data_IF_926357569144
#
_entry.id   IF_926357569144
#
_cell.length_a   1.000
_cell.length_b   1.000
_cell.length_c   1.000
_cell.angle_alpha   90.00
_cell.angle_beta   90.00
_cell.angle_gamma   90.00
#
_symmetry.space_group_name_H-M   'P 1'
#
loop_
_entity.id
_entity.type
_entity.pdbx_description
1 polymer ?
#
# COMPACT_ATOMS: atom_id res chain seq x y z
N UNK A 1 -9.03 -1.44 82.38
CA UNK A 1 -8.77 -2.88 81.95
C UNK A 1 -9.87 -3.24 81.05
N UNK A 2 -9.33 -3.52 80.01
CA UNK A 2 -10.11 -3.76 78.82
C UNK A 2 -10.23 -2.60 77.77
N UNK A 3 -9.48 -2.70 76.44
CA UNK A 3 -9.46 -2.93 74.83
C UNK A 3 -10.85 -2.56 74.51
N UNK A 4 -10.94 -1.94 73.03
CA UNK A 4 -10.10 -1.93 71.81
C UNK A 4 -10.23 -1.40 70.92
N UNK A 5 -9.34 -1.21 70.01
CA UNK A 5 -8.64 -0.81 68.88
C UNK A 5 -9.78 -0.77 68.19
N UNK A 6 -10.82 0.46 66.93
CA UNK A 6 -10.53 0.45 65.60
C UNK A 6 -9.86 1.32 64.86
N UNK A 7 -9.25 -0.02 64.01
CA UNK A 7 -8.60 0.24 62.42
C UNK A 7 -10.09 0.84 61.40
N UNK A 8 -10.21 1.75 60.41
CA UNK A 8 -10.57 2.24 59.22
C UNK A 8 -9.65 1.71 58.46
N UNK A 9 -9.60 0.51 58.02
CA UNK A 9 -9.54 -0.12 56.82
C UNK A 9 -10.43 0.41 55.76
N UNK A 10 -10.16 1.51 55.07
CA UNK A 10 -11.26 1.46 53.85
C UNK A 10 -10.65 0.48 52.40
N UNK A 11 -11.91 -0.67 52.34
CA UNK A 11 -11.46 -1.74 51.14
C UNK A 11 -11.64 -0.74 49.85
N UNK A 12 -11.39 -0.26 49.14
CA UNK A 12 -11.12 -0.41 47.83
C UNK A 12 -10.40 -1.33 46.67
N UNK A 13 -12.03 -1.97 46.56
CA UNK A 13 -12.40 -2.96 45.31
C UNK A 13 -11.96 -1.96 43.67
N UNK A 14 -10.40 -2.50 43.68
CA UNK A 14 -10.74 -1.90 42.07
C UNK A 14 -10.65 -3.61 41.93
N UNK A 15 -12.02 -3.63 41.16
CA UNK A 15 -11.85 -4.52 40.14
C UNK A 15 -11.03 -4.69 38.91
N UNK A 16 -10.15 -5.79 38.92
CA UNK A 16 -9.10 -5.98 37.98
C UNK A 16 -9.75 -6.92 36.56
N UNK A 17 -9.71 -6.06 36.06
CA UNK A 17 -10.41 -6.26 34.50
C UNK A 17 -9.07 -7.31 34.24
N UNK A 18 -9.49 -8.51 34.25
CA UNK A 18 -8.36 -9.23 33.40
C UNK A 18 -8.41 -9.07 31.59
N UNK A 19 -7.64 -7.79 31.03
CA UNK A 19 -6.91 -7.86 30.09
C UNK A 19 -6.87 -8.91 29.28
N UNK A 20 -7.82 -9.85 28.77
CA UNK A 20 -7.20 -11.23 28.26
C UNK A 20 -6.38 -10.12 26.78
N UNK A 21 -5.24 -10.08 27.10
CA UNK A 21 -4.07 -10.14 25.63
C UNK A 21 -4.34 -11.62 25.24
N UNK A 22 -4.84 -12.06 24.31
CA UNK A 22 -4.63 -13.05 23.15
C UNK A 22 -3.54 -12.44 22.51
N UNK A 23 -2.01 -13.00 22.87
CA UNK A 23 -1.19 -12.85 22.10
C UNK A 23 -1.49 -14.13 20.99
N UNK A 24 -1.98 -14.00 20.12
CA UNK A 24 -2.23 -15.34 18.89
C UNK A 24 -0.99 -15.23 17.98
N UNK A 25 0.29 -16.34 18.73
CA UNK A 25 1.38 -15.95 18.18
C UNK A 25 1.35 -16.41 16.58
N UNK A 26 1.67 -15.59 15.98
CA UNK A 26 1.83 -15.95 14.67
C UNK A 26 2.46 -17.47 14.25
N UNK A 27 1.48 -18.23 13.57
CA UNK A 27 1.91 -19.85 13.35
C UNK A 27 3.17 -20.08 12.89
N UNK A 28 3.64 -21.14 13.23
CA UNK A 28 5.22 -20.78 12.29
C UNK A 28 4.99 -22.07 11.03
N UNK A 29 5.38 -21.53 10.15
CA UNK A 29 5.75 -21.97 8.51
C UNK A 29 4.40 -21.94 7.89
N UNK A 30 3.32 -21.01 8.31
CA UNK A 30 2.09 -20.75 7.49
C UNK A 30 2.27 -19.14 6.64
N UNK A 31 3.14 -18.53 7.55
CA UNK A 31 3.34 -17.73 6.52
C UNK A 31 4.73 -17.36 6.03
N UNK A 32 5.20 -17.10 4.88
CA UNK A 32 6.44 -17.06 4.71
C UNK A 32 6.50 -15.31 3.78
N UNK A 33 7.49 -14.68 4.43
CA UNK A 33 7.42 -13.51 3.89
C UNK A 33 8.61 -12.98 3.13
N UNK A 34 8.93 -12.54 1.78
CA UNK A 34 10.07 -12.60 0.84
C UNK A 34 10.45 -11.30 0.17
N UNK A 35 11.43 -10.83 -0.13
CA UNK A 35 11.45 -9.41 -0.95
C UNK A 35 11.66 -9.84 -2.74
N UNK A 36 11.13 -9.63 -3.81
CA UNK A 36 11.69 -9.79 -4.73
C UNK A 36 11.01 -8.82 -5.47
N UNK A 37 12.46 -8.60 -6.07
CA UNK A 37 12.50 -7.35 -7.42
C UNK A 37 12.26 -5.92 -6.71
N UNK A 38 11.10 -5.30 -7.10
CA UNK A 38 10.39 -4.32 -6.15
C UNK A 38 8.89 -4.54 -5.50
N UNK A 39 8.74 -5.61 -4.94
CA UNK A 39 7.61 -5.89 -4.08
C UNK A 39 8.21 -6.69 -2.98
N UNK A 40 7.01 -6.41 -1.77
CA UNK A 40 6.73 -7.84 -1.26
C UNK A 40 6.43 -8.84 -1.23
N UNK A 41 6.48 -9.72 -0.88
CA UNK A 41 5.61 -11.19 -1.59
C UNK A 41 5.56 -11.80 -0.11
N UNK A 42 4.26 -12.04 0.18
CA UNK A 42 3.72 -12.36 1.35
C UNK A 42 2.82 -13.67 1.16
N UNK A 43 3.28 -15.09 0.94
CA UNK A 43 2.79 -16.58 1.38
C UNK A 43 1.53 -17.03 1.93
N UNK A 44 0.63 -16.87 1.99
CA UNK A 44 -0.02 -17.78 3.28
C UNK A 44 -0.59 -19.35 2.84
N UNK A 45 -0.15 -20.30 3.76
CA UNK A 45 0.07 -21.56 3.20
C UNK A 45 -1.81 -22.12 3.08
N UNK A 46 -2.48 -22.85 1.78
CA UNK A 46 -3.62 -23.17 1.58
C UNK A 46 -4.09 -24.04 3.04
N UNK A 47 -3.56 -24.89 3.58
CA UNK A 47 -3.81 -25.67 4.72
C UNK A 47 -4.52 -24.68 5.89
N UNK A 48 -3.91 -23.76 6.03
CA UNK A 48 -4.02 -22.53 7.05
C UNK A 48 -5.12 -21.75 6.56
N UNK A 49 -5.89 -21.59 5.54
CA UNK A 49 -6.63 -20.76 4.54
C UNK A 49 -8.08 -20.70 5.62
N UNK A 50 -8.96 -20.26 6.56
CA UNK A 50 -10.46 -20.76 6.53
C UNK A 50 -11.48 -20.26 5.40
N UNK A 51 -12.11 -20.61 5.68
CA UNK A 51 -13.44 -20.72 5.11
C UNK A 51 -13.43 -18.77 4.03
N UNK A 52 -13.26 -18.38 4.98
CA UNK A 52 -13.74 -16.50 4.49
C UNK A 52 -12.01 -16.20 5.17
N UNK A 53 -11.51 -15.43 3.53
CA UNK A 53 -9.84 -14.64 4.78
C UNK A 53 -9.92 -13.19 3.88
N UNK A 54 -9.84 -12.09 4.39
CA UNK A 54 -9.16 -10.93 4.26
C UNK A 54 -7.77 -10.19 4.65
N UNK A 55 -6.91 -9.24 4.00
CA UNK A 55 -5.85 -8.17 3.92
C UNK A 55 -6.51 -7.09 4.86
N UNK A 56 -6.10 -6.67 5.89
CA UNK A 56 -5.94 -5.10 6.00
C UNK A 56 -4.45 -4.71 5.91
N UNK A 57 -5.08 -3.35 5.88
CA UNK A 57 -4.02 -2.07 5.88
C UNK A 57 -4.07 -0.90 6.74
N UNK A 58 -3.27 -0.12 7.23
CA UNK A 58 -3.96 1.34 8.12
C UNK A 58 -3.49 2.57 7.71
N UNK A 59 -4.15 3.40 7.29
CA UNK A 59 -4.24 4.89 7.04
C UNK A 59 -4.50 5.45 8.33
N UNK A 60 -3.18 5.90 9.03
CA UNK A 60 -3.66 6.90 10.01
C UNK A 60 -4.87 5.99 11.30
N UNK A 61 -6.00 6.35 11.23
CA UNK A 61 -6.91 5.97 12.39
C UNK A 61 -8.00 5.18 11.05
N UNK A 62 -7.73 5.08 9.94
CA UNK A 62 -9.05 3.92 9.47
C UNK A 62 -8.19 2.77 9.17
N UNK A 63 -8.77 1.37 9.04
CA UNK A 63 -8.73 0.30 8.73
C UNK A 63 -9.28 0.38 7.09
N UNK A 64 -8.55 -0.33 6.41
CA UNK A 64 -8.87 -0.41 5.00
C UNK A 64 -8.69 -1.83 4.37
N UNK A 65 -9.92 -2.53 4.15
CA UNK A 65 -9.72 -3.96 3.32
C UNK A 65 -9.08 -4.03 1.72
N UNK A 66 -8.58 -4.72 1.70
CA UNK A 66 -7.35 -4.56 0.61
C UNK A 66 -8.20 -5.56 -0.58
N UNK A 67 -8.98 -4.84 -0.79
CA UNK A 67 -10.02 -5.47 -2.02
C UNK A 67 -9.96 -5.52 -3.67
N UNK A 68 -9.81 -5.99 -4.25
CA UNK A 68 -9.51 -6.10 -5.65
C UNK A 68 -9.42 -4.94 -5.93
N UNK A 69 -10.69 -4.50 -6.29
CA UNK A 69 -10.40 -3.09 -6.86
C UNK A 69 -9.41 -1.91 -6.56
N UNK A 70 -9.59 -1.57 -5.07
CA UNK A 70 -8.58 -0.90 -4.19
C UNK A 70 -6.82 -1.32 -4.84
N UNK A 71 -6.73 -2.74 -4.31
CA UNK A 71 -5.34 -3.49 -4.64
C UNK A 71 -4.96 -2.58 -6.10
N UNK A 72 -5.71 -2.98 -7.47
CA UNK A 72 -5.28 -2.24 -8.34
C UNK A 72 -4.75 -1.25 -8.64
N UNK A 73 -5.64 -0.33 -7.84
CA UNK A 73 -5.45 0.96 -7.81
C UNK A 73 -3.87 1.50 -6.97
N UNK A 74 -4.15 0.57 -5.97
CA UNK A 74 -2.83 1.15 -4.88
C UNK A 74 -1.61 0.20 -5.00
N UNK A 75 -1.62 -0.72 -5.93
CA UNK A 75 -0.14 -1.73 -6.22
C UNK A 75 -0.25 -2.98 -5.07
N UNK A 76 -1.40 -3.75 -5.15
CA UNK A 76 -1.46 -4.76 -4.51
C UNK A 76 -1.93 -5.64 -5.52
N UNK A 77 -1.41 -6.94 -5.44
CA UNK A 77 -1.98 -8.27 -6.06
C UNK A 77 -1.96 -9.21 -5.55
N UNK A 78 -3.11 -10.09 -5.33
CA UNK A 78 -3.49 -11.45 -4.09
C UNK A 78 -3.90 -12.17 -5.30
N UNK A 79 -3.33 -12.88 -5.27
CA UNK A 79 -3.00 -14.69 -6.41
C UNK A 79 -3.62 -15.29 -5.98
N UNK A 80 -3.24 -16.94 -6.30
CA UNK A 80 -3.32 -18.24 -5.60
C UNK A 80 -2.75 -18.91 -6.60
N UNK A 81 -1.42 -19.46 -6.36
CA UNK A 81 -0.96 -20.61 -6.89
C UNK A 81 -1.37 -22.05 -6.83
N UNK A 82 -1.03 -22.83 -7.92
CA UNK A 82 -1.41 -23.80 -8.64
C UNK A 82 -1.61 -24.96 -6.89
N UNK A 83 -0.49 -24.73 -5.72
CA UNK A 83 -1.04 -25.79 -4.53
C UNK A 83 -2.24 -25.31 -3.83
N UNK A 84 -2.63 -23.36 -4.10
CA UNK A 84 -3.77 -23.27 -3.76
C UNK A 84 -2.94 -22.41 -1.89
N UNK A 85 -1.79 -22.08 -2.34
CA UNK A 85 -1.38 -20.77 -1.40
C UNK A 85 -1.82 -19.78 -2.00
N UNK A 86 -1.71 -18.69 -0.99
CA UNK A 86 -2.20 -17.54 -1.14
C UNK A 86 -1.11 -16.36 -1.21
N UNK A 87 -0.87 -15.76 -2.51
CA UNK A 87 -0.01 -14.77 -2.38
C UNK A 87 -0.17 -13.39 -2.70
N UNK A 88 -0.04 -12.55 -1.65
CA UNK A 88 -0.37 -10.91 -1.45
C UNK A 88 1.08 -10.20 -2.19
N UNK A 89 1.48 -9.92 -3.42
CA UNK A 89 2.30 -9.04 -3.90
C UNK A 89 2.43 -7.49 -3.48
N UNK A 90 2.94 -6.61 -3.41
CA UNK A 90 2.86 -4.90 -2.68
C UNK A 90 3.89 -4.72 -3.03
N UNK A 91 4.34 -3.27 -4.59
CA UNK A 91 4.82 -2.85 -4.91
C UNK A 91 5.50 -1.90 -3.44
N UNK A 92 6.89 -1.62 -3.66
CA UNK A 92 7.76 -1.03 -2.74
C UNK A 92 7.17 0.53 -2.71
N UNK A 93 6.66 1.34 -4.15
CA UNK A 93 5.82 1.98 -3.88
C UNK A 93 4.27 1.76 -4.30
N UNK A 94 3.86 1.11 -3.49
CA UNK A 94 2.46 0.96 -3.55
C UNK A 94 1.83 2.20 -2.29
N UNK A 95 0.40 1.87 -2.04
CA UNK A 95 -0.18 2.88 -0.99
C UNK A 95 0.25 2.34 0.00
N UNK A 96 0.45 3.39 1.45
CA UNK A 96 0.67 2.98 2.56
C UNK A 96 2.07 2.56 3.21
N UNK A 97 3.01 2.19 2.24
CA UNK A 97 4.28 1.50 2.33
C UNK A 97 5.19 2.61 2.68
N UNK A 98 6.12 2.69 3.90
CA UNK A 98 6.50 3.60 4.52
C UNK A 98 8.35 3.38 3.93
N UNK A 99 8.22 4.38 2.84
CA UNK A 99 9.90 4.29 1.72
C UNK A 99 10.74 5.21 2.71
N UNK A 100 11.82 4.32 3.18
CA UNK A 100 13.04 5.65 3.68
C UNK A 100 13.89 5.46 2.72
N UNK A 101 13.75 6.79 2.06
CA UNK A 101 14.82 7.38 1.26
C UNK A 101 15.35 6.43 0.25
N UNK A 102 14.05 5.63 -0.60
CA UNK A 102 14.05 4.70 -1.81
C UNK A 102 15.56 3.31 -0.94
N UNK A 103 15.45 3.09 -0.13
CA UNK A 103 16.65 2.17 0.29
C UNK A 103 15.81 1.24 1.23
N UNK A 104 14.91 1.77 2.04
CA UNK A 104 13.91 0.69 3.03
C UNK A 104 12.50 0.67 2.81
N UNK A 105 11.46 -0.18 3.00
CA UNK A 105 10.77 -0.06 3.11
C UNK A 105 9.75 -1.11 4.07
N UNK A 106 9.10 -0.43 4.44
CA UNK A 106 8.12 -1.16 5.35
C UNK A 106 6.34 -1.39 5.15
N UNK A 107 5.79 -2.34 5.58
CA UNK A 107 4.55 -2.11 5.45
C UNK A 107 3.87 -2.99 6.46
N UNK A 108 3.09 -2.41 7.47
CA UNK A 108 1.99 -3.48 8.46
C UNK A 108 0.67 -3.86 7.77
N UNK A 109 0.53 -4.83 7.50
CA UNK A 109 -0.68 -6.20 7.12
C UNK A 109 -1.01 -6.76 7.79
N UNK A 110 -2.70 -6.72 8.32
CA UNK A 110 -3.25 -7.65 9.09
C UNK A 110 -3.75 -8.67 7.99
N UNK A 111 -3.22 -9.42 8.32
CA UNK A 111 -4.26 -11.15 7.62
C UNK A 111 -5.60 -11.43 8.52
N UNK A 112 -6.67 -11.39 8.42
CA UNK A 112 -7.50 -11.95 9.14
C UNK A 112 -8.23 -13.15 8.63
N UNK A 113 -8.53 -14.23 8.95
CA UNK A 113 -8.59 -15.63 8.90
C UNK A 113 -10.37 -15.94 9.36
N UNK A 114 -11.35 -16.46 8.87
CA UNK A 114 -12.81 -16.95 9.58
C UNK A 114 -12.60 -18.30 9.29
N UNK A 115 -12.35 -18.86 10.47
CA UNK A 115 -12.94 -20.00 10.40
C UNK A 115 -14.13 -20.90 10.01
N UNK A 116 -15.02 -22.06 9.92
CA UNK A 116 -16.65 -22.16 9.73
C UNK A 116 -17.46 -21.96 10.65
N UNK A 117 -16.74 -21.69 11.92
CA UNK A 117 -17.91 -21.28 12.69
C UNK A 117 -18.10 -20.04 13.10
N UNK A 118 -17.46 -19.27 11.77
CA UNK A 118 -17.55 -17.46 12.23
C UNK A 118 -16.54 -16.67 12.89
N UNK A 119 -15.71 -17.47 13.76
CA UNK A 119 -14.49 -17.08 14.44
C UNK A 119 -13.48 -16.83 13.71
N UNK A 120 -12.91 -15.19 13.52
CA UNK A 120 -12.11 -14.26 13.07
C UNK A 120 -10.93 -14.37 14.10
N UNK A 121 -9.44 -15.04 13.34
CA UNK A 121 -8.15 -14.57 13.38
C UNK A 121 -7.50 -13.57 12.74
N UNK A 122 -7.17 -12.45 13.99
CA UNK A 122 -5.92 -11.88 13.41
C UNK A 122 -4.77 -12.20 13.67
N UNK A 123 -4.05 -11.56 12.24
CA UNK A 123 -2.19 -12.16 12.29
C UNK A 123 -1.44 -10.89 11.90
N UNK A 124 -1.34 -9.70 12.65
CA UNK A 124 -0.37 -9.24 11.94
C UNK A 124 0.77 -9.24 11.51
N UNK A 125 1.11 -8.58 10.36
CA UNK A 125 2.12 -9.23 9.57
C UNK A 125 3.48 -8.11 9.34
N UNK A 126 4.73 -7.70 9.91
CA UNK A 126 5.37 -6.44 9.40
C UNK A 126 6.10 -6.89 8.44
N UNK A 127 5.93 -6.57 6.99
CA UNK A 127 7.09 -6.46 6.03
C UNK A 127 8.25 -5.77 5.92
N UNK A 128 9.07 -5.97 5.80
CA UNK A 128 10.48 -5.48 5.24
C UNK A 128 11.66 -5.72 4.52
N UNK A 129 11.80 -4.81 3.59
CA UNK A 129 12.64 -4.93 2.66
C UNK A 129 13.63 -3.81 1.94
N UNK A 130 14.86 -4.33 2.12
CA UNK A 130 16.03 -3.68 1.66
C UNK A 130 15.98 -3.62 0.16
N UNK A 131 16.36 -2.29 -0.84
CA UNK A 131 16.56 -2.31 -1.94
C UNK A 131 18.05 -2.94 -2.07
N UNK A 132 18.06 -3.46 -2.85
CA UNK A 132 19.10 -5.00 -3.12
C UNK A 132 19.63 -3.82 -4.41
N UNK A 133 19.35 -3.65 -5.47
CA UNK A 133 19.60 -2.99 -6.50
C UNK A 133 18.96 -1.45 -6.97
N UNK A 134 20.10 -0.18 -6.91
CA UNK A 134 19.65 1.22 -7.27
C UNK A 134 18.39 1.23 -8.01
N UNK A 135 17.11 1.67 -7.94
CA UNK A 135 16.18 2.05 -9.03
C UNK A 135 16.93 2.74 -10.42
N UNK A 136 16.34 2.35 -11.92
CA UNK A 136 17.05 2.66 -12.74
C UNK A 136 16.04 4.46 -12.73
N UNK A 137 16.46 5.39 -13.97
CA UNK A 137 15.54 6.21 -13.94
C UNK A 137 14.08 5.98 -14.36
N UNK A 138 13.88 5.38 -14.94
CA UNK A 138 12.62 5.01 -15.62
C UNK A 138 12.67 3.69 -15.18
N UNK A 139 11.27 3.20 -14.37
CA UNK A 139 11.16 1.45 -14.47
C UNK A 139 9.42 1.38 -14.73
N UNK A 140 9.48 0.37 -14.68
CA UNK A 140 7.91 -0.17 -15.36
C UNK A 140 8.13 -1.81 -14.91
N UNK A 141 7.15 -1.94 -14.03
CA UNK A 141 6.40 -3.10 -13.18
C UNK A 141 5.06 -3.71 -13.78
N UNK A 142 5.04 -4.69 -14.58
CA UNK A 142 3.85 -5.05 -14.53
C UNK A 142 3.37 -6.51 -13.75
N UNK A 143 2.53 -6.07 -13.34
CA UNK A 143 1.78 -7.45 -12.39
C UNK A 143 0.48 -7.77 -12.88
N UNK A 144 0.26 -8.98 -12.61
CA UNK A 144 -1.24 -10.01 -12.81
C UNK A 144 -2.25 -8.84 -13.44
N UNK A 145 -2.86 -7.78 -12.41
CA UNK A 145 -3.91 -6.73 -12.28
C UNK A 145 -3.35 -5.18 -12.66
N UNK A 146 -2.17 -4.70 -12.75
CA UNK A 146 -1.96 -3.74 -13.05
C UNK A 146 -0.56 -3.42 -13.53
N UNK A 147 -0.28 -2.11 -14.15
CA UNK A 147 0.65 -2.04 -14.83
C UNK A 147 1.57 -0.36 -13.37
N UNK A 148 2.36 -0.80 -13.56
CA UNK A 148 3.12 0.71 -12.61
C UNK A 148 4.15 1.06 -13.29
N UNK A 149 4.19 2.43 -13.81
CA UNK A 149 6.09 3.43 -14.46
C UNK A 149 6.14 3.95 -13.43
N UNK A 150 7.54 4.34 -12.87
CA UNK A 150 7.29 5.25 -12.13
C UNK A 150 9.24 5.86 -12.84
N UNK A 151 9.32 6.82 -12.58
CA UNK A 151 10.27 8.04 -13.11
C UNK A 151 10.36 9.06 -12.15
N UNK A 152 12.47 8.90 -12.00
CA UNK A 152 13.18 9.79 -11.13
C UNK A 152 12.70 11.42 -10.98
N UNK A 153 11.90 12.20 -10.02
CA UNK A 153 12.04 13.86 -10.50
C UNK A 153 12.94 14.31 -11.00
N UNK A 154 12.81 14.57 -11.95
CA UNK A 154 13.61 15.63 -12.57
C UNK A 154 13.62 16.80 -11.91
N UNK A 155 14.25 17.18 -10.38
CA UNK A 155 14.22 18.45 -10.03
C UNK A 155 14.67 19.73 -11.32
N UNK A 156 13.81 20.89 -11.33
CA UNK A 156 14.58 21.87 -12.37
C UNK A 156 15.94 22.33 -11.66
N UNK A 157 16.93 22.50 -12.80
CA UNK A 157 18.38 22.61 -12.16
C UNK A 157 18.52 23.76 -11.65
N UNK A 158 19.07 24.52 -10.31
CA UNK A 158 19.40 25.23 -8.96
C UNK A 158 18.96 26.36 -10.30
N UNK A 159 19.43 26.43 -11.16
CA UNK A 159 19.12 28.26 -12.19
C UNK A 159 17.77 28.46 -12.41
N UNK A 160 16.98 27.36 -12.19
CA UNK A 160 15.51 27.48 -12.55
C UNK A 160 14.56 28.29 -11.23
N UNK A 161 15.35 28.33 -10.06
CA UNK A 161 14.63 29.11 -9.23
C UNK A 161 14.51 30.14 -9.17
N UNK A 162 13.24 30.41 -10.43
CA UNK A 162 12.73 31.68 -10.59
C UNK A 162 11.45 31.86 -10.05
N UNK A 163 11.80 32.85 -8.90
CA UNK A 163 10.55 33.19 -7.74
C UNK A 163 10.35 32.17 -6.94
N UNK A 164 10.80 31.79 -5.48
CA UNK A 164 9.91 32.07 -4.53
C UNK A 164 8.98 32.87 -4.36
N UNK A 165 8.07 32.73 -5.15
CA UNK A 165 6.52 33.15 -4.52
C UNK A 165 6.00 31.86 -3.29
N UNK A 166 5.87 32.65 -2.22
CA UNK A 166 5.76 31.92 -1.13
C UNK A 166 4.53 30.45 -1.38
N UNK A 167 5.09 29.52 -1.18
CA UNK A 167 4.39 28.55 -0.85
C UNK A 167 4.13 28.38 0.19
N UNK A 168 3.14 28.62 1.00
CA UNK A 168 2.91 28.77 2.40
C UNK A 168 3.44 27.21 2.62
N UNK A 169 3.69 27.07 3.83
CA UNK A 169 4.43 25.91 4.11
C UNK A 169 3.28 24.44 4.40
N UNK A 170 2.14 24.49 3.37
CA UNK A 170 0.76 24.15 4.27
C UNK A 170 -0.23 23.79 2.68
N UNK A 171 0.67 23.38 1.90
CA UNK A 171 -0.31 22.49 0.49
C UNK A 171 0.01 21.88 0.70
N UNK A 172 -0.39 20.35 0.97
CA UNK A 172 -0.02 18.61 1.28
C UNK A 172 0.46 18.58 -0.10
N UNK A 173 1.40 18.04 -0.11
CA UNK A 173 1.97 17.44 -1.81
C UNK A 173 0.86 16.71 -2.84
N UNK A 174 0.18 16.46 -2.28
CA UNK A 174 -1.06 15.49 -3.02
C UNK A 174 -1.58 16.69 -3.95
N UNK A 175 -2.69 17.79 -3.22
CA UNK A 175 -2.81 18.95 -3.76
C UNK A 175 -1.72 19.74 -5.17
N UNK A 176 -0.67 19.64 -5.11
CA UNK A 176 -0.08 20.07 -6.20
C UNK A 176 0.04 19.11 -7.33
N UNK A 177 0.07 17.97 -6.76
CA UNK A 177 0.31 17.07 -7.50
C UNK A 177 -1.29 16.78 -9.10
N UNK A 178 -2.33 17.29 -8.24
CA UNK A 178 -3.57 17.53 -9.10
C UNK A 178 -3.64 18.36 -10.24
N UNK A 179 -2.83 19.46 -10.00
CA UNK A 179 -2.84 20.40 -10.91
C UNK A 179 -2.28 19.84 -12.48
N UNK A 180 -1.22 18.49 -12.11
CA UNK A 180 -0.04 18.46 -12.76
C UNK A 180 -0.81 17.73 -13.98
N UNK A 181 -0.53 17.36 -15.15
CA UNK A 181 -0.99 16.65 -16.75
C UNK A 181 -0.09 15.77 -17.42
N UNK A 182 -1.28 14.69 -17.12
CA UNK A 182 -0.45 13.46 -18.14
C UNK A 182 -0.84 13.28 -20.13
N UNK A 183 0.23 13.39 -20.44
CA UNK A 183 0.72 13.27 -21.77
C UNK A 183 0.51 11.81 -22.36
N UNK A 184 -0.53 11.11 -22.86
CA UNK A 184 -1.05 10.31 -23.48
C UNK A 184 -0.32 10.42 -25.22
N UNK A 185 0.51 9.22 -25.56
CA UNK A 185 0.99 9.02 -26.79
C UNK A 185 0.07 8.06 -27.25
N UNK A 186 -1.00 7.53 -28.27
CA UNK A 186 -1.86 6.59 -28.49
C UNK A 186 -1.78 6.51 -30.11
N UNK A 187 -2.27 5.63 -30.67
CA UNK A 187 -2.50 5.39 -32.33
C UNK A 187 -3.24 6.52 -32.30
N UNK A 188 -3.46 7.01 -33.74
CA UNK A 188 -4.23 7.84 -34.59
C UNK A 188 -4.99 6.68 -34.95
N UNK A 189 -6.17 6.85 -35.10
CA UNK A 189 -7.75 6.07 -36.33
C UNK A 189 -7.33 6.47 -37.54
N UNK A 190 -6.29 7.86 -38.31
CA UNK A 190 -6.99 8.00 -39.06
C UNK A 190 -5.78 8.02 -40.18
N UNK A 191 -4.80 7.61 -39.51
CA UNK A 191 -3.19 7.61 -40.04
C UNK A 191 -2.42 5.67 -39.37
N UNK A 192 -2.30 4.80 -40.19
CA UNK A 192 -1.64 3.94 -39.37
C UNK A 192 -0.24 4.42 -39.49
N UNK A 193 0.43 3.52 -38.17
CA UNK A 193 1.50 4.36 -37.52
C UNK A 193 1.76 5.64 -36.94
N UNK A 194 0.73 6.73 -37.51
CA UNK A 194 0.83 8.44 -36.51
C UNK A 194 0.44 8.09 -35.30
N UNK A 195 1.08 8.62 -34.34
CA UNK A 195 0.67 8.91 -33.04
C UNK A 195 -0.22 10.17 -32.39
N UNK A 196 -0.93 9.78 -32.12
CA UNK A 196 -1.09 11.61 -31.20
C UNK A 196 -1.04 12.30 -29.68
N UNK A 197 -1.01 12.79 -29.37
CA UNK A 197 -1.10 13.08 -27.60
C UNK A 197 -2.26 13.49 -27.44
N UNK A 198 -2.94 13.31 -26.23
CA UNK A 198 -3.77 13.62 -25.43
C UNK A 198 -3.57 14.21 -24.17
N UNK A 199 -3.29 15.31 -23.80
CA UNK A 199 -3.17 15.75 -22.18
C UNK A 199 -4.23 15.84 -21.59
N UNK A 200 -4.48 14.97 -20.86
CA UNK A 200 -5.22 14.85 -19.43
C UNK A 200 -4.60 15.31 -18.14
N UNK A 201 -5.42 16.32 -17.72
CA UNK A 201 -5.28 16.63 -15.81
C UNK A 201 -5.41 15.11 -15.17
N UNK A 202 -4.64 15.39 -14.47
CA UNK A 202 -4.13 14.00 -13.54
C UNK A 202 -5.47 14.03 -12.60
N UNK A 203 -6.30 14.83 -12.31
CA UNK A 203 -8.31 14.32 -12.14
C UNK A 203 -9.15 13.88 -12.55
N UNK A 204 -8.58 13.96 -14.12
CA UNK A 204 -9.24 13.64 -14.90
C UNK A 204 -8.63 12.33 -14.91
N UNK A 205 -7.75 12.14 -15.28
CA UNK A 205 -6.67 10.50 -15.62
C UNK A 205 -6.99 9.62 -14.83
N UNK A 206 -7.51 9.70 -13.00
CA UNK A 206 -8.06 9.19 -11.98
C UNK A 206 -9.29 8.73 -12.01
N UNK A 207 -10.32 9.52 -12.92
CA UNK A 207 -11.54 9.19 -13.54
C UNK A 207 -11.77 8.27 -14.27
N UNK A 208 -10.30 8.09 -15.57
CA UNK A 208 -10.40 7.31 -16.34
C UNK A 208 -9.55 5.38 -15.91
N UNK A 209 -9.27 5.73 -14.66
CA UNK A 209 -9.13 4.52 -14.34
C UNK A 209 -7.08 4.77 -14.42
N UNK A 210 -6.34 5.59 -14.28
CA UNK A 210 -5.07 5.81 -13.77
C UNK A 210 -4.72 6.48 -12.28
N UNK A 211 -4.05 6.04 -11.57
CA UNK A 211 -3.55 6.03 -10.45
C UNK A 211 -2.21 7.33 -9.95
N UNK A 212 -2.16 8.19 -10.47
CA UNK A 212 -0.67 9.14 -10.56
C UNK A 212 -0.27 9.51 -8.98
N UNK A 213 0.71 9.25 -8.41
CA UNK A 213 1.31 9.28 -7.30
C UNK A 213 2.49 10.00 -7.31
N UNK A 214 3.37 10.56 -6.14
CA UNK A 214 4.03 10.83 -5.48
C UNK A 214 5.14 10.23 -4.50
N UNK A 215 6.19 9.75 -4.59
CA UNK A 215 7.19 9.71 -3.55
C UNK A 215 8.11 11.06 -3.09
N UNK A 216 9.15 11.38 -2.36
CA UNK A 216 10.02 12.40 -2.49
C UNK A 216 10.74 12.13 -3.98
N UNK A 217 11.20 11.18 -4.46
CA UNK A 217 12.17 11.17 -5.65
C UNK A 217 10.90 11.00 -6.56
N UNK A 218 10.20 10.27 -6.60
CA UNK A 218 9.52 9.92 -7.78
C UNK A 218 8.29 10.20 -8.20
N UNK A 219 8.07 10.09 -9.14
CA UNK A 219 6.44 10.22 -10.08
C UNK A 219 5.94 8.98 -10.57
N UNK A 220 4.56 8.77 -10.27
CA UNK A 220 3.96 6.72 -10.17
C UNK A 220 2.96 7.29 -11.25
N UNK A 221 2.83 6.58 -12.22
CA UNK A 221 1.92 6.06 -12.34
C UNK A 221 1.21 4.89 -12.91
N UNK A 222 -0.22 4.51 -12.02
CA UNK A 222 -0.76 2.95 -12.21
C UNK A 222 -2.00 2.91 -12.89
N UNK A 223 -2.31 1.69 -13.90
CA UNK A 223 -3.34 1.60 -13.96
C UNK A 223 -3.65 -0.16 -14.10
N UNK A 224 -4.48 -0.45 -14.25
CA UNK A 224 -5.39 -1.73 -14.86
C UNK A 224 -4.94 -2.23 -16.15
N UNK A 225 -4.76 -3.55 -16.46
CA UNK A 225 -5.05 -3.60 -18.04
C UNK A 225 -6.19 -3.46 -18.55
N UNK A 226 -6.04 -2.81 -19.67
CA UNK A 226 -7.18 -1.97 -20.61
C UNK A 226 -7.91 -0.82 -20.52
N UNK A 227 -7.32 -0.07 -19.23
CA UNK A 227 -7.79 1.22 -19.03
C UNK A 227 -7.90 2.05 -20.56
N UNK A 228 -8.59 2.91 -20.36
CA UNK A 228 -8.89 4.04 -21.13
C UNK A 228 -7.41 4.77 -21.77
N UNK A 229 -7.58 5.43 -22.83
CA UNK A 229 -5.57 5.66 -23.46
C UNK A 229 -4.91 4.49 -23.26
N UNK A 230 -4.25 3.39 -23.01
CA UNK A 230 -3.97 3.08 -22.93
C UNK A 230 -3.45 1.79 -24.16
N UNK A 231 -1.91 2.05 -24.58
CA UNK A 231 -1.87 1.45 -25.81
C UNK A 231 -2.40 -0.23 -26.09
N UNK A 232 -3.21 -0.66 -26.91
CA UNK A 232 -3.84 -1.82 -27.40
C UNK A 232 -3.14 -2.74 -28.45
#
# INVERSE_FOLDING_TARGET
>A
MTMYYVNLLWFFLFGLCPLSNSSNSIPIGMFRTECHDRHFWLTVKSNFLGHQFRFNVQAGSEVIDVSDQWATKCGYTLTRDAWGDLHLRISYLACLVENQGESEFRLQVWFINQNSNGEEKTFPLLLTCALQVPWGTRELICEENYMEVSVLKQLPPDNHLGVVWGTPAFLELDDLVMEWRVVFRIPSLHQEGAMREEIVPVRMAHLLGYHVNTTNTRIILRCAYGSSLAYR
#
